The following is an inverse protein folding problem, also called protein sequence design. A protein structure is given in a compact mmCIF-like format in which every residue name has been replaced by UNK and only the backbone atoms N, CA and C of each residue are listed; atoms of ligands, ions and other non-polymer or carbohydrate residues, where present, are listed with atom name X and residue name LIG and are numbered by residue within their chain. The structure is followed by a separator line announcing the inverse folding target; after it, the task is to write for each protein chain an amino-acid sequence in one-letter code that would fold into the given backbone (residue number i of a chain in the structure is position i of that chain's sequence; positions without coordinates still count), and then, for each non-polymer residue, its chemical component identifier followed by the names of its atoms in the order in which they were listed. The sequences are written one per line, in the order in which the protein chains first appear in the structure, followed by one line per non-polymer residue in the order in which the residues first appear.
data_IF_344395999476
#
_entry.id   IF_344395999476
#
_cell.length_a   1.000
_cell.length_b   1.000
_cell.length_c   1.000
_cell.angle_alpha   90.00
_cell.angle_beta   90.00
_cell.angle_gamma   90.00
#
_symmetry.space_group_name_H-M   'P 1'
#
loop_
_entity.id
_entity.type
_entity.pdbx_description
1 polymer ?
#
# COMPACT_ATOMS: atom_id res chain seq x y z
N UNK A 1 17.32 -20.28 1.71
CA UNK A 1 16.01 -18.97 1.62
C UNK A 1 16.27 -18.32 0.15
N UNK A 2 15.38 -18.09 -0.14
CA UNK A 2 15.30 -16.93 -1.13
C UNK A 2 15.44 -15.58 -0.84
N UNK A 3 16.47 -14.56 -1.31
CA UNK A 3 16.67 -13.00 -0.77
C UNK A 3 15.41 -12.52 -1.76
N UNK A 4 13.98 -12.22 -1.11
CA UNK A 4 13.26 -11.72 -1.40
C UNK A 4 13.47 -10.09 -1.32
N UNK A 5 13.70 -9.58 -2.40
CA UNK A 5 13.45 -7.99 -2.08
C UNK A 5 12.84 -7.14 -1.23
N UNK A 6 13.07 -6.56 -0.72
CA UNK A 6 12.67 -6.01 0.82
C UNK A 6 12.59 -4.29 1.45
N UNK A 7 11.61 -3.53 0.98
CA UNK A 7 11.75 -1.93 0.69
C UNK A 7 11.38 -2.33 2.74
N UNK A 8 12.17 -1.27 3.53
CA UNK A 8 12.14 -1.26 4.74
C UNK A 8 12.34 0.56 5.10
N UNK A 9 12.00 1.03 6.30
CA UNK A 9 11.56 2.20 7.06
C UNK A 9 10.17 2.70 6.33
N UNK A 10 9.52 1.94 6.14
CA UNK A 10 7.72 2.37 4.80
C UNK A 10 7.37 2.46 7.16
N UNK A 11 6.56 3.72 6.75
CA UNK A 11 5.45 4.17 8.06
C UNK A 11 4.15 4.09 7.18
N UNK A 12 3.68 3.79 6.56
CA UNK A 12 2.30 3.86 6.42
C UNK A 12 2.29 3.16 5.13
N UNK A 13 1.37 2.29 4.54
CA UNK A 13 1.09 1.57 3.66
C UNK A 13 -0.92 1.44 3.50
N UNK A 14 -0.82 2.00 2.09
CA UNK A 14 -2.46 1.96 1.14
C UNK A 14 -1.97 0.67 0.29
N UNK A 15 -2.84 -0.22 0.26
CA UNK A 15 -2.68 -1.43 -0.51
C UNK A 15 -4.27 -2.33 0.03
N UNK A 16 -4.30 -2.77 -1.50
CA UNK A 16 -5.42 -4.26 -1.64
C UNK A 16 -4.92 -5.42 -0.89
N UNK A 17 -4.05 -5.64 -0.58
CA UNK A 17 -3.47 -6.90 0.02
C UNK A 17 -1.94 -6.70 1.29
N UNK A 18 -2.94 -6.94 2.82
CA UNK A 18 -2.16 -6.59 3.82
C UNK A 18 -1.87 -8.44 4.37
N UNK A 19 -0.40 -8.49 4.67
CA UNK A 19 -0.44 -9.85 5.40
C UNK A 19 0.10 -9.70 6.76
N UNK A 20 -0.43 -10.50 8.15
CA UNK A 20 0.06 -9.92 9.31
C UNK A 20 0.02 -11.37 10.32
N UNK A 21 0.65 -11.16 11.09
CA UNK A 21 0.37 -12.35 12.15
C UNK A 21 -1.11 -12.24 12.98
N UNK A 22 -1.91 -12.85 13.26
CA UNK A 22 -3.12 -12.93 13.81
C UNK A 22 -3.13 -12.03 15.12
N UNK A 23 -2.10 -12.36 15.90
CA UNK A 23 -1.95 -11.20 17.65
C UNK A 23 -1.58 -10.21 17.10
N UNK A 24 -0.70 -9.73 16.06
CA UNK A 24 -0.80 -8.20 15.39
C UNK A 24 -1.87 -7.41 14.87
N UNK A 25 -2.89 -8.65 14.07
CA UNK A 25 -4.21 -7.55 13.71
C UNK A 25 -4.99 -7.82 15.10
N UNK A 26 -4.94 -8.76 15.84
CA UNK A 26 -6.04 -8.34 17.05
C UNK A 26 -5.42 -7.33 18.14
N UNK A 27 -4.58 -7.00 18.10
CA UNK A 27 -3.22 -6.07 18.94
C UNK A 27 -3.55 -5.05 18.27
N UNK A 28 -3.24 -4.14 17.72
CA UNK A 28 -3.48 -3.49 16.80
C UNK A 28 -5.47 -2.98 16.53
N UNK A 29 -6.19 -4.00 15.91
CA UNK A 29 -7.15 -3.89 15.83
C UNK A 29 -8.03 -2.66 15.24
N UNK A 30 -9.23 -2.42 14.78
CA UNK A 30 -9.95 -1.64 13.95
C UNK A 30 -10.17 -0.66 14.66
N UNK A 31 -10.06 0.69 13.91
CA UNK A 31 -10.26 1.71 14.94
C UNK A 31 -11.67 2.21 14.15
N UNK A 32 -12.84 1.82 14.13
CA UNK A 32 -14.03 2.08 14.06
C UNK A 32 -14.59 3.81 13.85
N UNK A 33 -14.08 4.84 14.44
CA UNK A 33 -14.02 6.06 14.56
C UNK A 33 -13.66 6.66 13.93
N UNK A 34 -12.63 6.22 13.33
CA UNK A 34 -11.43 6.79 12.20
C UNK A 34 -11.32 6.40 10.99
N UNK A 35 -12.62 5.08 10.74
CA UNK A 35 -12.43 4.64 9.61
C UNK A 35 -13.77 3.70 9.81
N UNK A 36 -15.20 4.44 9.42
CA UNK A 36 -16.44 3.95 9.83
C UNK A 36 -16.88 3.57 8.57
N UNK A 37 -15.84 3.23 7.27
CA UNK A 37 -16.34 2.61 6.27
C UNK A 37 -15.45 1.76 5.52
N UNK A 38 -15.44 2.03 4.30
CA UNK A 38 -14.24 1.05 3.28
C UNK A 38 -13.21 1.90 3.09
N UNK A 39 -12.79 3.08 2.80
CA UNK A 39 -11.93 3.72 2.79
C UNK A 39 -10.59 3.69 3.69
N UNK A 40 -9.33 4.29 3.69
CA UNK A 40 -8.26 4.78 4.43
C UNK A 40 -7.98 3.78 5.55
N UNK A 41 -8.53 2.17 6.11
CA UNK A 41 -8.58 1.65 7.28
C UNK A 41 -6.82 1.48 7.24
N UNK A 42 -6.79 0.98 5.96
CA UNK A 42 -5.42 0.29 5.66
C UNK A 42 -4.37 1.01 6.21
N UNK A 43 -4.00 2.38 5.62
CA UNK A 43 -3.70 3.67 6.49
C UNK A 43 -3.58 3.91 7.80
N UNK A 44 -4.55 3.79 8.43
CA UNK A 44 -4.71 3.96 9.60
C UNK A 44 -4.22 2.84 10.47
N UNK A 45 -4.54 1.78 9.97
CA UNK A 45 -3.91 0.64 10.90
C UNK A 45 -2.53 0.51 10.71
N UNK A 46 -1.87 0.03 9.42
CA UNK A 46 -0.75 0.24 9.25
C UNK A 46 0.51 1.43 10.30
N UNK A 47 0.08 2.61 9.97
CA UNK A 47 0.42 3.71 10.75
C UNK A 47 0.02 3.57 12.23
N UNK A 48 -0.49 2.90 12.87
CA UNK A 48 -0.93 2.90 14.32
C UNK A 48 -0.30 1.10 14.63
N UNK A 49 0.10 0.44 13.58
CA UNK A 49 1.31 -0.83 13.88
C UNK A 49 2.60 -0.05 13.73
N UNK A 50 2.82 0.48 12.82
CA UNK A 50 4.12 1.37 12.84
C UNK A 50 4.82 2.07 14.18
N UNK A 51 3.61 2.91 14.93
CA UNK A 51 3.82 3.35 16.23
C UNK A 51 3.88 2.78 17.04
N UNK A 52 3.33 1.48 16.91
CA UNK A 52 3.11 0.28 18.61
C UNK A 52 5.06 0.11 17.67
N UNK A 53 5.90 -0.04 17.28
CA UNK A 53 7.00 -0.44 16.95
C UNK A 53 7.30 -1.43 16.52
N UNK A 54 6.26 -1.92 15.41
CA UNK A 54 5.97 -3.21 14.72
C UNK A 54 7.09 -2.51 12.58
N UNK A 55 7.52 -3.53 12.33
CA UNK A 55 8.23 -3.32 11.20
C UNK A 55 7.22 -3.46 10.40
N UNK A 56 6.79 -2.56 9.09
CA UNK A 56 6.10 -2.92 7.84
C UNK A 56 7.30 -2.62 6.73
N UNK A 57 6.96 -3.79 5.63
CA UNK A 57 7.35 -4.02 4.93
C UNK A 57 6.82 -4.54 3.49
N UNK A 58 7.48 -4.34 2.65
CA UNK A 58 6.59 -4.51 1.26
C UNK A 58 7.19 -5.89 0.29
N UNK A 59 7.19 -6.82 0.02
CA UNK A 59 7.39 -7.78 -0.43
C UNK A 59 6.90 -7.63 -2.14
N UNK A 60 7.98 -7.44 -2.69
CA UNK A 60 8.39 -6.83 -3.97
C UNK A 60 8.58 -7.85 -5.05
N UNK A 61 8.18 -8.89 -5.14
CA UNK A 61 8.30 -10.57 -4.97
C UNK A 61 7.04 -10.98 -5.65
N UNK A 62 5.84 -10.81 -4.99
CA UNK A 62 4.44 -10.93 -4.68
C UNK A 62 4.00 -10.08 -6.16
N UNK A 63 3.42 -10.17 -7.04
CA UNK A 63 2.51 -10.22 -8.12
C UNK A 63 0.84 -10.04 -7.61
N UNK A 64 0.07 -8.92 -7.62
CA UNK A 64 -1.50 -8.92 -7.60
C UNK A 64 -1.86 -8.32 -8.21
N UNK A 65 -3.32 -8.69 -8.76
CA UNK A 65 -4.37 -8.25 -9.83
C UNK A 65 -5.15 -7.97 -8.89
N UNK A 66 -5.34 -6.79 -8.87
CA UNK A 66 -6.53 -5.70 -8.70
C UNK A 66 -7.46 -5.25 -9.44
N UNK A 67 -9.10 -5.53 -10.05
CA UNK A 67 -9.40 -5.33 -11.13
C UNK A 67 -10.47 -4.34 -10.50
N UNK A 68 -10.12 -2.85 -9.78
CA UNK A 68 -10.81 -1.86 -9.70
C UNK A 68 -9.50 -1.00 -9.69
N UNK A 69 -10.23 0.37 -10.09
CA UNK A 69 -8.57 1.19 -9.52
C UNK A 69 -9.33 2.09 -8.26
N UNK A 70 -9.96 1.81 -7.68
CA UNK A 70 -10.54 2.26 -6.10
C UNK A 70 -11.56 2.85 -6.78
N UNK A 71 -12.02 3.46 -5.76
CA UNK A 71 -13.67 4.90 -5.63
C UNK A 71 -12.80 6.31 -4.64
N UNK A 72 -12.51 7.14 -5.11
CA UNK A 72 -12.20 8.57 -4.49
C UNK A 72 -13.67 9.23 -4.28
N UNK A 73 -14.72 8.88 -3.68
CA UNK A 73 -15.67 9.37 -3.72
C UNK A 73 -16.07 10.12 -2.42
N UNK A 74 -17.18 11.14 -2.00
CA UNK A 74 -17.35 11.73 -0.83
C UNK A 74 -17.12 10.60 0.52
N UNK A 75 -17.21 9.66 0.19
CA UNK A 75 -16.73 8.99 1.60
C UNK A 75 -15.39 8.73 1.61
N UNK A 76 -14.78 8.91 0.56
CA UNK A 76 -13.38 8.67 0.70
C UNK A 76 -12.94 10.22 1.27
N UNK A 77 -13.43 11.04 0.71
CA UNK A 77 -13.07 12.66 1.16
C UNK A 77 -13.42 12.76 2.80
N UNK A 78 -14.18 12.27 3.20
CA UNK A 78 -14.68 12.87 4.80
C UNK A 78 -13.69 11.36 5.13
N UNK A 79 -13.27 10.54 5.28
CA UNK A 79 -12.49 9.67 5.77
C UNK A 79 -10.77 9.83 5.74
N UNK A 80 -10.69 11.25 4.60
CA UNK A 80 -9.22 11.35 4.87
C UNK A 80 -8.94 12.57 5.66
N UNK A 81 -10.42 13.31 5.74
CA UNK A 81 -9.92 14.40 6.56
C UNK A 81 -10.33 13.53 8.00
N UNK A 82 -11.34 12.33 8.46
CA UNK A 82 -10.89 12.39 9.74
C UNK A 82 -9.52 11.40 9.88
N UNK A 83 -8.69 10.67 9.11
CA UNK A 83 -7.54 10.26 9.25
C UNK A 83 -6.33 11.40 9.41
N UNK A 84 -6.35 12.49 8.35
CA UNK A 84 -5.52 13.38 8.59
C UNK A 84 -5.66 14.38 10.22
N UNK A 85 -6.96 14.24 10.73
CA UNK A 85 -7.63 14.94 12.07
C UNK A 85 -6.87 14.52 13.24
N UNK A 86 -7.22 13.05 12.95
CA UNK A 86 -6.54 11.70 13.95
C UNK A 86 -4.77 11.84 13.96
N UNK A 87 -4.06 11.55 12.69
CA UNK A 87 -2.77 11.53 12.80
C UNK A 87 -2.71 12.63 11.44
N UNK A 88 -2.02 13.55 11.97
CA UNK A 88 -1.57 14.91 11.98
C UNK A 88 -0.40 14.35 10.73
N UNK A 89 0.85 13.15 11.30
CA UNK A 89 2.15 12.70 10.68
C UNK A 89 1.32 12.56 8.63
N UNK A 90 0.14 12.47 8.50
CA UNK A 90 -0.43 11.89 7.27
C UNK A 90 -0.65 13.23 6.40
N UNK A 91 -0.06 14.41 7.05
CA UNK A 91 -0.44 15.44 6.53
C UNK A 91 1.01 16.14 5.86
N UNK A 92 1.74 15.17 4.94
CA UNK A 92 3.34 15.02 4.56
C UNK A 92 3.40 16.09 3.20
N UNK A 93 4.32 16.26 2.80
CA UNK A 93 5.03 16.79 1.27
C UNK A 93 5.10 15.52 0.64
N UNK A 94 4.10 15.58 -0.81
CA UNK A 94 4.08 14.45 -1.27
C UNK A 94 5.65 14.42 -2.30
N UNK A 95 5.67 13.13 -2.13
CA UNK A 95 7.14 12.89 -2.77
C UNK A 95 7.34 13.45 -4.66
N UNK A 96 8.52 14.14 -4.65
CA UNK A 96 8.48 14.01 -6.04
C UNK A 96 9.08 12.74 -7.05
N UNK A 97 9.28 11.76 -6.26
CA UNK A 97 9.42 10.56 -6.94
C UNK A 97 8.21 9.83 -6.87
N UNK A 98 7.68 9.53 -8.24
CA UNK A 98 5.92 8.87 -7.88
C UNK A 98 6.44 6.98 -8.74
N UNK A 99 6.48 6.00 -8.37
CA UNK A 99 6.74 4.91 -9.05
C UNK A 99 5.54 4.16 -9.55
N UNK A 100 4.59 4.93 -9.97
CA UNK A 100 3.45 4.53 -10.59
C UNK A 100 3.18 5.24 -12.28
N UNK A 101 2.88 3.71 -12.90
CA UNK A 101 2.53 3.56 -13.84
C UNK A 101 1.18 3.22 -14.69
N UNK A 102 0.23 4.00 -15.50
CA UNK A 102 -0.83 3.80 -15.56
C UNK A 102 -1.23 3.19 -17.11
N UNK A 103 -1.59 1.80 -17.32
CA UNK A 103 -1.95 1.90 -18.95
C UNK A 103 -2.92 0.71 -19.02
N UNK A 104 -3.10 0.62 -19.97
CA UNK A 104 -4.77 0.13 -20.65
C UNK A 104 -4.10 -1.51 -20.97
N UNK A 105 -4.57 -2.17 -20.27
CA UNK A 105 -4.00 -3.64 -20.86
C UNK A 105 -5.28 -4.48 -21.28
N UNK A 106 -5.21 -5.47 -21.89
CA UNK A 106 -6.49 -6.61 -22.84
C UNK A 106 -6.93 -6.88 -21.80
N UNK A 107 -6.48 -7.60 -20.39
CA UNK A 107 -6.22 -8.60 -19.33
C UNK A 107 -5.19 -8.88 -18.43
N UNK A 108 -5.28 -9.69 -17.63
CA UNK A 108 -4.51 -9.82 -16.64
C UNK A 108 -3.10 -10.36 -16.80
N UNK A 109 -3.41 -11.30 -17.87
CA UNK A 109 -2.07 -11.88 -18.44
C UNK A 109 -0.98 -10.80 -19.11
N UNK A 110 -1.72 -9.73 -19.97
CA UNK A 110 -0.55 -8.56 -20.00
C UNK A 110 -0.60 -7.57 -18.80
N UNK A 111 -1.43 -7.09 -17.99
CA UNK A 111 -0.97 -6.53 -16.88
C UNK A 111 0.70 -7.66 -16.34
N UNK A 112 0.06 -9.01 -16.17
CA UNK A 112 1.81 -9.52 -15.78
C UNK A 112 2.95 -9.16 -16.32
N UNK A 113 2.36 -9.53 -17.77
CA UNK A 113 3.75 -9.31 -18.63
C UNK A 113 4.54 -8.17 -18.39
N UNK A 114 3.66 -6.96 -18.29
CA UNK A 114 4.12 -5.89 -18.56
C UNK A 114 5.05 -6.09 -17.06
N UNK A 115 4.53 -5.90 -15.98
CA UNK A 115 5.40 -5.83 -14.94
C UNK A 115 6.66 -7.15 -15.24
N UNK A 116 6.46 -7.88 -15.66
CA UNK A 116 7.85 -9.05 -16.02
C UNK A 116 8.56 -8.73 -16.83
N UNK A 117 8.91 -7.69 -17.74
CA UNK A 117 8.98 -6.97 -19.27
C UNK A 117 9.39 -6.00 -17.91
N UNK A 118 8.80 -5.43 -17.08
CA UNK A 118 9.98 -4.12 -16.80
C UNK A 118 10.85 -4.55 -15.56
N UNK A 119 10.57 -5.92 -14.70
CA UNK A 119 11.73 -6.52 -14.08
C UNK A 119 12.79 -7.00 -14.73
N UNK A 120 12.80 -7.51 -15.49
CA UNK A 120 13.86 -7.90 -17.11
C UNK A 120 14.43 -6.52 -17.65
N UNK A 121 13.82 -5.74 -18.05
CA UNK A 121 14.29 -4.51 -18.14
C UNK A 121 15.27 -3.77 -17.16
N UNK A 122 14.85 -3.44 -15.71
CA UNK A 122 15.64 -3.17 -15.00
C UNK A 122 16.87 -4.03 -14.67
N UNK A 123 17.02 -5.20 -14.65
CA UNK A 123 17.96 -6.30 -14.79
C UNK A 123 19.35 -5.92 -15.86
N UNK A 124 18.28 -5.29 -17.04
CA UNK A 124 19.24 -5.12 -17.82
C UNK A 124 19.55 -3.75 -18.00
N UNK A 125 20.53 -3.25 -16.95
CA UNK A 125 21.14 -1.96 -16.95
C UNK A 125 22.32 -2.08 -18.46
N UNK A 126 21.87 -0.95 -18.92
CA UNK A 126 22.56 -0.55 -19.65
C UNK A 126 23.62 -0.34 -19.45
N UNK A 127 25.32 -0.30 -20.44
CA UNK A 127 26.64 -0.12 -20.45
C UNK A 127 26.93 0.21 -19.23
#
# INVERSE_FOLDING_TARGET
SRNVPLARGIRVMDGVFLAMRREVALRIGWDAEACDGFHGYDVDFTLRAAQAGLRLAVASDLGVVHRSYGSFDTRWEATVSKLVARHPELNGERSKETGFVARSVPDAAHAMALVDNWARMGKASFP
#
